data_IF_787136170831
#
_entry.id   IF_787136170831
#
_cell.length_a   1.000
_cell.length_b   1.000
_cell.length_c   1.000
_cell.angle_alpha   90.00
_cell.angle_beta   90.00
_cell.angle_gamma   90.00
#
_symmetry.space_group_name_H-M   'P 1'
#
loop_
_entity.id
_entity.type
_entity.pdbx_description
1 polymer ?
#
# COMPACT_ATOMS: atom_id res chain seq x y z
N UNK A 1 -37.36 -35.36 36.46
CA UNK A 1 -38.47 -34.07 36.46
C UNK A 1 -38.50 -33.07 37.57
N UNK A 2 -38.47 -31.77 37.28
CA UNK A 2 -37.75 -30.95 36.35
C UNK A 2 -36.81 -29.76 36.60
N UNK A 3 -35.63 -29.81 35.82
CA UNK A 3 -36.12 -28.10 35.10
C UNK A 3 -36.21 -27.04 35.56
N UNK A 4 -34.97 -26.34 35.41
CA UNK A 4 -35.52 -24.83 35.06
C UNK A 4 -34.99 -23.76 36.35
N UNK A 5 -34.40 -22.59 36.85
CA UNK A 5 -33.09 -22.29 35.55
C UNK A 5 -32.60 -20.79 36.54
N UNK A 6 -30.92 -20.41 36.62
CA UNK A 6 -30.95 -19.14 36.39
C UNK A 6 -29.41 -18.69 35.81
N UNK A 7 -29.54 -18.64 34.40
CA UNK A 7 -29.21 -18.01 33.68
C UNK A 7 -28.48 -16.37 34.09
N UNK A 8 -27.84 -15.99 34.82
CA UNK A 8 -27.42 -14.38 34.86
C UNK A 8 -26.25 -13.96 34.81
N UNK A 9 -25.33 -14.19 34.10
CA UNK A 9 -24.00 -13.20 34.28
C UNK A 9 -22.59 -13.76 33.64
N UNK A 10 -23.02 -13.80 32.33
CA UNK A 10 -22.29 -13.99 31.45
C UNK A 10 -22.35 -13.04 29.98
N UNK A 11 -23.20 -11.96 29.83
CA UNK A 11 -23.43 -11.41 28.52
C UNK A 11 -22.82 -10.19 28.57
N UNK A 12 -21.74 -9.46 29.35
CA UNK A 12 -21.13 -8.36 29.18
C UNK A 12 -20.05 -8.12 28.74
N UNK A 13 -19.39 -9.24 27.46
CA UNK A 13 -17.99 -9.21 27.11
C UNK A 13 -17.94 -9.04 25.88
N UNK A 14 -18.80 -8.87 24.47
CA UNK A 14 -18.64 -9.61 23.29
C UNK A 14 -19.36 -7.95 22.34
N UNK A 15 -19.04 -7.16 23.00
CA UNK A 15 -18.75 -5.77 22.25
C UNK A 15 -18.03 -5.11 22.09
N UNK A 16 -16.72 -5.35 21.93
CA UNK A 16 -15.30 -4.71 21.73
C UNK A 16 -14.53 -5.12 21.05
N UNK A 17 -14.48 -6.38 20.54
CA UNK A 17 -13.65 -7.54 19.69
C UNK A 17 -13.92 -7.12 18.43
N UNK A 18 -14.59 -6.51 17.77
CA UNK A 18 -15.13 -6.23 16.39
C UNK A 18 -14.07 -5.09 15.70
N UNK A 19 -13.93 -4.29 16.36
CA UNK A 19 -12.82 -2.68 15.95
C UNK A 19 -11.60 -3.34 15.74
N UNK A 20 -11.15 -3.98 17.17
CA UNK A 20 -9.63 -3.83 17.60
C UNK A 20 -9.23 -4.99 16.47
N UNK A 21 -9.55 -5.89 15.82
CA UNK A 21 -9.40 -7.16 14.89
C UNK A 21 -8.81 -6.67 13.38
N UNK A 22 -9.55 -5.47 13.25
CA UNK A 22 -9.37 -4.99 11.81
C UNK A 22 -8.10 -3.99 11.76
N UNK A 23 -7.89 -3.40 12.73
CA UNK A 23 -6.96 -2.51 12.98
C UNK A 23 -5.50 -3.26 12.94
N UNK A 24 -5.51 -4.31 13.61
CA UNK A 24 -4.12 -5.31 13.55
C UNK A 24 -4.22 -5.90 12.19
N UNK A 25 -4.41 -6.24 11.22
CA UNK A 25 -4.40 -6.77 10.53
C UNK A 25 -4.05 -5.58 9.14
N UNK A 26 -4.75 -4.43 8.94
CA UNK A 26 -4.32 -3.28 8.65
C UNK A 26 -3.29 -2.74 8.58
N UNK A 27 -2.39 -2.93 9.60
CA UNK A 27 -1.30 -2.06 10.53
C UNK A 27 -0.21 -3.35 9.69
N UNK A 28 -0.42 -4.50 10.13
CA UNK A 28 0.61 -5.31 9.36
C UNK A 28 0.78 -4.92 7.52
N UNK A 29 -0.14 -4.95 6.79
CA UNK A 29 -0.24 -4.71 5.48
C UNK A 29 0.47 -3.59 5.07
N UNK A 30 0.46 -2.40 5.90
CA UNK A 30 1.00 -1.28 5.17
C UNK A 30 2.62 -1.31 5.86
N UNK A 31 2.98 -1.93 6.68
CA UNK A 31 4.56 -1.83 7.10
C UNK A 31 5.20 -2.83 5.97
N UNK A 32 4.15 -3.93 5.41
CA UNK A 32 4.92 -4.84 4.54
C UNK A 32 4.71 -4.10 3.18
N UNK A 33 3.93 -3.33 2.85
CA UNK A 33 4.09 -2.35 1.67
C UNK A 33 5.41 -1.29 1.42
N UNK A 34 5.55 -0.68 2.96
CA UNK A 34 6.83 0.46 3.33
C UNK A 34 8.01 -0.37 3.21
N UNK A 35 8.53 -1.48 3.46
CA UNK A 35 9.46 -1.89 2.57
C UNK A 35 9.64 -2.74 0.98
N UNK A 36 9.09 -2.99 0.54
CA UNK A 36 8.76 -3.05 -0.88
C UNK A 36 9.03 -1.88 -1.50
N UNK A 37 8.48 -1.17 -1.27
CA UNK A 37 7.87 0.63 -1.34
C UNK A 37 9.57 0.82 -1.67
N UNK A 38 10.22 1.26 -0.22
CA UNK A 38 11.60 1.49 -0.15
C UNK A 38 12.22 0.99 -0.75
N UNK A 39 12.27 -0.39 -1.03
CA UNK A 39 13.08 -1.67 -1.98
C UNK A 39 13.43 -0.85 -3.58
N UNK A 40 11.89 -0.37 -3.69
CA UNK A 40 11.64 -0.22 -5.24
C UNK A 40 11.78 1.22 -5.46
N UNK A 41 12.24 1.95 -4.70
CA UNK A 41 12.28 3.36 -4.66
C UNK A 41 13.63 3.71 -4.59
N UNK A 42 14.65 2.84 -3.31
CA UNK A 42 15.97 2.98 -3.64
C UNK A 42 16.40 2.55 -5.07
N UNK A 43 15.74 1.24 -5.61
CA UNK A 43 16.61 0.97 -7.01
C UNK A 43 16.12 1.97 -8.18
N UNK A 44 15.11 2.29 -8.16
CA UNK A 44 14.74 3.69 -8.93
C UNK A 44 16.20 4.61 -8.53
N UNK A 45 16.13 5.00 -7.41
CA UNK A 45 17.15 6.12 -6.88
C UNK A 45 18.61 5.98 -7.47
N UNK A 46 18.99 4.19 -7.42
CA UNK A 46 19.88 3.86 -7.66
C UNK A 46 20.40 4.28 -9.81
N UNK A 47 19.31 4.01 -9.95
CA UNK A 47 19.32 3.81 -11.69
C UNK A 47 19.25 5.35 -11.98
N UNK A 48 18.79 5.89 -12.00
CA UNK A 48 18.39 7.44 -12.01
C UNK A 48 18.88 8.55 -11.65
N UNK A 49 19.59 8.32 -10.57
CA UNK A 49 20.52 9.44 -9.44
C UNK A 49 19.67 10.33 -8.95
N UNK A 50 18.79 10.42 -8.90
CA UNK A 50 17.73 10.94 -8.26
C UNK A 50 18.48 11.24 -6.79
N UNK A 51 17.94 12.95 -6.01
CA UNK A 51 18.28 13.14 -5.04
C UNK A 51 17.63 12.84 -3.95
N UNK A 52 18.00 12.38 -2.63
CA UNK A 52 16.94 12.53 -1.52
C UNK A 52 16.16 13.03 -1.13
N UNK A 53 15.28 14.19 -0.97
CA UNK A 53 14.43 14.82 -1.23
C UNK A 53 13.44 14.16 -2.46
N UNK A 54 13.63 13.93 -3.38
CA UNK A 54 12.57 13.35 -5.19
C UNK A 54 12.51 11.72 -4.08
N UNK A 55 13.52 11.11 -3.79
CA UNK A 55 13.60 9.56 -2.81
C UNK A 55 12.00 10.00 -1.94
N UNK A 56 12.45 10.62 -1.02
CA UNK A 56 11.12 10.82 0.15
C UNK A 56 10.25 11.24 -0.34
N UNK A 57 9.89 12.00 -1.31
CA UNK A 57 8.54 12.30 -2.01
C UNK A 57 7.97 10.47 -2.90
N UNK A 58 9.05 9.94 -3.45
CA UNK A 58 8.60 9.16 -4.15
C UNK A 58 7.80 8.04 -3.26
N UNK A 59 8.50 7.72 -2.02
CA UNK A 59 8.18 7.09 -1.11
C UNK A 59 6.69 7.16 -0.56
N UNK A 60 6.76 8.68 -0.06
CA UNK A 60 5.37 9.18 0.35
C UNK A 60 4.48 8.98 -0.83
N UNK A 61 4.00 9.31 -1.79
CA UNK A 61 3.62 9.34 -3.29
C UNK A 61 2.92 7.88 -3.19
N UNK A 62 3.67 6.22 -2.80
CA UNK A 62 3.32 5.38 -3.33
C UNK A 62 3.32 4.84 -1.44
N UNK A 63 3.08 5.31 -0.59
CA UNK A 63 2.48 4.99 0.84
C UNK A 63 0.79 5.60 0.87
N UNK A 64 0.78 6.81 0.04
CA UNK A 64 -0.57 7.19 0.03
C UNK A 64 -1.08 6.66 -0.97
N UNK A 65 -0.68 6.03 -1.85
CA UNK A 65 -2.23 4.85 -2.84
C UNK A 65 -2.01 3.95 -1.90
N UNK A 66 -1.24 3.23 -1.49
CA UNK A 66 -1.42 1.86 -0.60
C UNK A 66 -2.39 2.46 0.61
N UNK A 67 -2.59 3.58 1.33
CA UNK A 67 -3.91 4.31 2.31
C UNK A 67 -4.66 4.07 1.42
N UNK A 68 -5.00 4.47 0.16
CA UNK A 68 -6.29 5.17 -0.91
C UNK A 68 -6.82 3.52 -1.32
N UNK A 69 -5.81 2.65 -1.17
CA UNK A 69 -6.14 1.31 -1.63
C UNK A 69 -7.41 0.78 -0.69
N UNK A 70 -6.69 1.11 0.19
CA UNK A 70 -7.77 0.17 1.54
C UNK A 70 -9.43 0.40 2.01
N UNK A 71 -9.03 1.99 1.84
CA UNK A 71 -10.57 2.24 1.60
C UNK A 71 -11.25 2.10 0.08
N UNK A 72 -10.38 1.55 -1.11
CA UNK A 72 -11.12 1.60 -2.23
C UNK A 72 -11.98 0.40 -2.63
N UNK A 73 -12.76 0.46 -3.49
CA UNK A 73 -13.95 -0.95 -3.94
C UNK A 73 -13.10 -1.23 -5.18
N UNK A 74 -13.55 -2.34 -5.65
CA UNK A 74 -12.58 -2.86 -6.54
C UNK A 74 -12.77 -1.87 -8.09
N UNK A 75 -13.80 -1.49 -8.15
CA UNK A 75 -13.61 -0.76 -9.48
C UNK A 75 -12.77 0.56 -9.22
N UNK A 76 -12.77 1.24 -8.03
CA UNK A 76 -11.96 2.51 -8.33
C UNK A 76 -10.36 1.99 -7.92
N UNK A 77 -9.79 0.49 -7.44
CA UNK A 77 -8.50 0.45 -7.03
C UNK A 77 -8.04 0.85 -8.42
N UNK A 78 -8.19 0.18 -9.51
CA UNK A 78 -7.43 0.67 -10.80
C UNK A 78 -6.87 1.80 -11.43
N UNK A 79 -8.68 3.06 -11.20
CA UNK A 79 -7.76 4.40 -11.26
C UNK A 79 -6.92 4.83 -10.22
N UNK A 80 -7.05 4.19 -8.80
CA UNK A 80 -6.23 4.94 -8.22
C UNK A 80 -4.31 4.41 -8.52
N UNK A 81 -4.00 2.85 -8.52
CA UNK A 81 -2.95 2.62 -9.21
C UNK A 81 -2.57 3.63 -11.17
N UNK A 82 -3.52 3.68 -11.46
CA UNK A 82 -3.51 4.87 -12.56
C UNK A 82 -2.82 6.20 -12.30
N UNK A 83 -3.89 6.69 -11.46
CA UNK A 83 -3.43 8.39 -10.76
C UNK A 83 -2.19 8.07 -10.17
N UNK A 84 -1.50 7.32 -9.47
CA UNK A 84 -0.19 7.43 -8.87
C UNK A 84 0.76 6.75 -9.91
N UNK A 85 0.72 5.69 -10.49
CA UNK A 85 1.86 5.05 -11.49
C UNK A 85 1.83 6.69 -12.55
N UNK A 86 0.71 7.19 -12.82
CA UNK A 86 1.18 8.28 -13.40
C UNK A 86 2.21 9.41 -12.89
N UNK A 87 1.85 9.99 -11.32
CA UNK A 87 2.61 10.69 -10.86
C UNK A 87 3.86 10.17 -10.60
N UNK A 88 4.28 9.08 -10.65
CA UNK A 88 5.12 8.13 -10.15
C UNK A 88 6.03 8.76 -11.44
N UNK A 89 5.42 8.23 -12.79
CA UNK A 89 6.45 8.68 -14.04
C UNK A 89 6.94 9.50 -14.46
N UNK A 90 6.19 10.79 -13.93
CA UNK A 90 5.96 12.30 -14.25
C UNK A 90 7.02 12.98 -13.51
N UNK A 91 7.56 12.02 -12.41
CA UNK A 91 8.65 13.08 -11.39
C UNK A 91 10.28 12.29 -12.02
N UNK A 92 9.82 11.61 -13.65
CA UNK A 92 11.88 11.54 -14.05
C UNK A 92 11.46 12.23 -15.63
N UNK A 93 12.64 12.11 -16.14
CA UNK A 93 13.00 12.95 -17.13
C UNK A 93 12.82 11.15 -18.15
N UNK A 94 12.55 11.51 -19.62
CA UNK A 94 12.87 10.76 -20.76
C UNK A 94 13.72 9.81 -20.66
N UNK A 95 14.77 10.51 -20.47
CA UNK A 95 16.26 9.54 -20.08
C UNK A 95 16.24 8.87 -19.28
N UNK A 96 15.61 9.33 -18.01
CA UNK A 96 15.50 8.37 -17.26
C UNK A 96 14.50 7.36 -16.74
N UNK A 97 13.66 7.38 -17.80
CA UNK A 97 12.58 6.45 -17.83
C UNK A 97 13.35 5.51 -19.00
N UNK A 98 13.84 5.90 -19.59
CA UNK A 98 14.78 4.87 -20.85
C UNK A 98 15.61 4.45 -19.77
N UNK A 99 16.64 4.75 -18.69
CA UNK A 99 17.37 4.16 -18.13
C UNK A 99 16.99 2.96 -17.06
N UNK A 100 15.56 3.61 -16.73
CA UNK A 100 14.70 2.16 -15.47
C UNK A 100 14.88 0.93 -16.77
N UNK A 101 13.90 1.65 -18.11
CA UNK A 101 13.08 0.27 -18.98
C UNK A 101 14.72 -0.66 -19.41
N UNK A 102 15.70 -0.04 -19.73
CA UNK A 102 17.11 -0.60 -19.57
C UNK A 102 17.84 -1.90 -18.95
N UNK A 103 17.91 -0.87 -17.40
CA UNK A 103 18.35 -1.54 -16.18
C UNK A 103 17.61 -2.54 -15.52
N UNK A 104 16.46 -2.03 -15.27
CA UNK A 104 15.37 -3.13 -14.46
C UNK A 104 13.88 -2.53 -14.79
N UNK A 105 13.53 -3.57 -15.91
CA UNK A 105 12.00 -2.83 -16.39
C UNK A 105 11.12 -3.03 -15.28
N UNK A 106 11.25 -3.95 -14.21
CA UNK A 106 10.24 -4.77 -13.87
C UNK A 106 10.00 -3.68 -12.31
N UNK A 107 10.98 -2.83 -12.33
CA UNK A 107 11.06 -2.13 -11.50
C UNK A 107 10.03 -1.02 -10.99
N UNK A 108 9.78 -0.66 -12.28
CA UNK A 108 8.32 0.49 -12.84
C UNK A 108 7.49 -0.07 -13.15
N UNK A 109 7.36 -1.52 -13.67
CA UNK A 109 5.53 -2.23 -13.73
C UNK A 109 6.00 -2.51 -12.32
N UNK A 110 6.07 -3.03 -11.39
CA UNK A 110 5.73 -3.49 -10.68
C UNK A 110 4.94 -2.02 -9.52
N UNK A 111 5.67 -1.06 -9.48
CA UNK A 111 4.85 0.00 -9.26
C UNK A 111 4.01 0.84 -9.79
N UNK A 112 3.72 0.57 -11.07
CA UNK A 112 2.65 1.56 -11.90
C UNK A 112 1.62 0.57 -12.60
N UNK A 113 1.81 -0.76 -12.47
CA UNK A 113 0.74 -2.37 -13.46
C UNK A 113 -0.15 -2.44 -12.39
N UNK A 114 -1.67 -2.07 -12.56
CA UNK A 114 -2.49 -2.83 -11.74
C UNK A 114 -2.72 -4.27 -12.06
N UNK A 115 -2.25 -5.14 -11.02
CA UNK A 115 -2.75 -6.62 -11.51
C UNK A 115 -3.98 -7.26 -10.82
N UNK A 116 -4.78 -7.14 -11.66
CA UNK A 116 -6.33 -8.19 -10.68
C UNK A 116 -6.13 -9.29 -10.30
#
# INVERSE_FOLDING_TARGET
MKKIVLIAAFILGFNFVSVAQESKKQNVSIEQAKEDILKNVTELQRITGVNAQLKDDLINLLLNREIALQSANQEDRKAIFMKYGNKLKGAFTPEQLEAISVKNPKVLADLTEYKE
#
